data_IF_484545114920
#
_entry.id   IF_484545114920
#
_cell.length_a   1.000
_cell.length_b   1.000
_cell.length_c   1.000
_cell.angle_alpha   90.00
_cell.angle_beta   90.00
_cell.angle_gamma   90.00
#
_symmetry.space_group_name_H-M   'P 1'
#
loop_
_entity.id
_entity.type
_entity.pdbx_description
1 polymer ?
#
# COMPACT_ATOMS: atom_id res chain seq x y z
N UNK A 1 19.50 18.28 7.50
CA UNK A 1 18.49 16.96 7.40
C UNK A 1 17.51 17.65 8.42
N UNK A 2 16.70 17.73 8.79
CA UNK A 2 15.72 17.93 10.18
C UNK A 2 15.47 17.04 10.65
N UNK A 3 14.87 15.57 9.80
CA UNK A 3 14.61 14.34 10.30
C UNK A 3 15.08 13.31 9.27
N UNK A 4 15.14 11.86 9.34
CA UNK A 4 15.56 11.06 9.06
C UNK A 4 14.80 9.92 9.31
N UNK A 5 14.28 9.01 8.38
CA UNK A 5 13.38 7.74 8.73
C UNK A 5 13.95 6.67 7.94
N UNK A 6 13.49 5.38 8.34
CA UNK A 6 14.28 4.05 7.83
C UNK A 6 13.29 2.80 8.73
N UNK A 7 13.28 1.81 7.78
CA UNK A 7 12.20 0.50 8.72
C UNK A 7 13.69 -0.32 8.94
N UNK A 8 13.16 -0.78 10.33
CA UNK A 8 14.58 -1.64 11.19
C UNK A 8 14.26 -3.32 11.32
N UNK A 9 14.43 -3.99 10.51
CA UNK A 9 14.34 -5.15 10.75
C UNK A 9 14.62 -5.46 12.50
N UNK A 10 13.63 -6.25 13.48
CA UNK A 10 13.98 -7.05 14.70
C UNK A 10 14.81 -6.54 15.36
N UNK A 11 16.26 -7.15 14.71
CA UNK A 11 17.39 -7.53 15.28
C UNK A 11 18.17 -6.58 15.19
N UNK A 12 17.83 -4.91 14.42
CA UNK A 12 18.62 -4.19 13.44
C UNK A 12 18.34 -2.63 14.74
N UNK A 13 16.81 -2.75 15.96
CA UNK A 13 16.65 -1.78 16.51
C UNK A 13 17.47 -1.31 17.50
N UNK A 14 18.12 -1.63 18.25
CA UNK A 14 19.81 -2.09 19.25
C UNK A 14 20.76 -1.00 18.29
N UNK A 15 21.15 -1.32 17.16
CA UNK A 15 22.08 -0.74 16.26
C UNK A 15 21.72 0.62 16.06
N UNK A 16 20.67 0.78 15.11
CA UNK A 16 20.11 2.38 15.34
C UNK A 16 19.54 3.50 16.27
N UNK A 17 19.11 2.77 17.33
CA UNK A 17 18.79 3.15 18.79
C UNK A 17 19.91 3.67 19.38
N UNK A 18 21.56 3.24 19.25
CA UNK A 18 22.84 3.74 19.74
C UNK A 18 22.90 4.75 18.27
N UNK A 19 22.53 4.72 17.24
CA UNK A 19 22.68 5.72 16.25
C UNK A 19 21.51 7.59 16.81
N UNK A 20 20.92 7.06 17.59
CA UNK A 20 19.93 8.18 18.44
C UNK A 20 18.79 7.86 16.82
N UNK A 21 18.29 7.21 16.50
CA UNK A 21 16.85 6.81 15.70
C UNK A 21 16.02 6.39 17.19
N UNK A 22 14.84 6.68 17.29
CA UNK A 22 14.09 6.22 18.00
C UNK A 22 12.22 5.42 17.64
N UNK A 23 12.28 4.52 18.11
CA UNK A 23 10.64 3.69 17.62
C UNK A 23 9.37 4.57 17.34
N UNK A 24 8.61 4.50 16.75
CA UNK A 24 7.65 5.20 16.30
C UNK A 24 6.45 4.33 15.82
N UNK A 25 6.45 3.32 15.12
CA UNK A 25 5.19 2.58 14.55
C UNK A 25 6.38 0.89 14.59
N UNK A 26 5.34 0.21 14.38
CA UNK A 26 5.47 -0.87 13.33
C UNK A 26 4.78 -1.07 12.06
N UNK A 27 5.73 -1.84 10.84
CA UNK A 27 4.92 -2.20 9.49
C UNK A 27 4.61 -3.63 10.03
N UNK A 28 3.87 -4.12 9.28
CA UNK A 28 3.47 -5.60 8.95
C UNK A 28 3.50 -6.03 7.50
N UNK A 29 4.14 -6.99 7.54
CA UNK A 29 4.05 -7.77 6.10
C UNK A 29 2.97 -9.16 6.44
N UNK A 30 2.49 -8.85 4.98
CA UNK A 30 1.35 -9.82 4.81
C UNK A 30 1.71 -10.29 3.54
N UNK A 31 1.39 -11.92 3.43
CA UNK A 31 1.57 -12.59 2.77
C UNK A 31 -0.21 -13.47 2.11
N UNK A 32 -0.36 -13.39 1.11
CA UNK A 32 -1.05 -14.27 0.72
C UNK A 32 -0.38 -15.26 -0.45
N UNK A 33 -1.28 -16.31 -0.50
CA UNK A 33 -0.98 -17.62 -2.17
C UNK A 33 -2.44 -17.42 -2.60
N UNK A 34 -2.13 -16.65 -3.80
CA UNK A 34 -3.69 -16.78 -4.84
C UNK A 34 -3.17 -17.74 -5.35
N UNK A 35 -4.14 -18.61 -5.85
CA UNK A 35 -3.74 -20.03 -6.45
C UNK A 35 -4.73 -19.85 -7.98
N UNK A 36 -4.28 -20.23 -8.98
CA UNK A 36 -4.53 -20.10 -10.64
C UNK A 36 -6.12 -20.56 -10.31
N UNK A 37 -6.53 -22.10 -9.94
CA UNK A 37 -7.68 -22.29 -9.70
C UNK A 37 -9.35 -21.34 -9.22
N UNK A 38 -8.69 -20.30 -8.42
CA UNK A 38 -9.71 -19.67 -7.55
C UNK A 38 -9.86 -18.41 -8.47
N UNK A 39 -11.20 -18.54 -8.98
CA UNK A 39 -11.62 -17.46 -9.62
C UNK A 39 -12.25 -16.77 -8.54
N UNK A 40 -11.45 -15.42 -8.08
CA UNK A 40 -11.97 -14.28 -7.18
C UNK A 40 -13.12 -13.59 -8.33
N UNK A 41 -14.02 -13.51 -8.26
CA UNK A 41 -15.09 -12.64 -8.56
C UNK A 41 -14.54 -11.09 -8.30
N UNK A 42 -14.48 -10.20 -9.52
CA UNK A 42 -14.23 -8.86 -8.64
C UNK A 42 -15.45 -8.19 -7.90
N UNK A 43 -14.55 -7.00 -6.63
CA UNK A 43 -15.69 -7.10 -5.95
C UNK A 43 -16.60 -6.01 -6.52
N UNK A 44 -18.05 -6.50 -6.73
CA UNK A 44 -18.97 -5.20 -7.25
C UNK A 44 -19.25 -4.47 -6.19
N UNK A 45 -18.51 -2.72 -6.79
CA UNK A 45 -19.38 -1.52 -6.09
C UNK A 45 -20.60 -1.64 -6.62
N UNK A 46 -21.47 -0.66 -5.45
CA UNK A 46 -22.63 -0.17 -6.15
C UNK A 46 -21.87 0.93 -7.07
N UNK A 47 -22.77 0.99 -8.42
CA UNK A 47 -21.99 1.36 -9.70
C UNK A 47 -22.60 2.97 -9.46
N UNK A 48 -23.53 3.53 -8.69
CA UNK A 48 -23.81 4.69 -8.83
C UNK A 48 -22.79 5.90 -8.10
N UNK A 49 -22.03 4.87 -7.81
CA UNK A 49 -20.87 6.31 -6.55
C UNK A 49 -19.14 6.53 -6.92
N UNK A 50 -19.10 5.04 -7.70
CA UNK A 50 -17.76 4.92 -7.84
C UNK A 50 -17.57 4.07 -9.04
N UNK A 51 -16.12 4.16 -10.18
CA UNK A 51 -16.05 3.69 -11.15
C UNK A 51 -14.00 3.37 -11.03
N UNK A 52 -14.30 1.95 -11.07
CA UNK A 52 -13.08 1.30 -11.12
C UNK A 52 -12.24 2.07 -12.66
N UNK A 53 -11.42 2.62 -12.69
CA UNK A 53 -10.26 3.12 -13.70
C UNK A 53 -8.62 2.05 -14.15
N UNK A 54 -8.25 1.95 -14.93
CA UNK A 54 -7.07 1.14 -14.93
C UNK A 54 -6.54 2.13 -16.46
N UNK A 55 -4.64 1.70 -16.94
CA UNK A 55 -4.24 2.09 -17.56
C UNK A 55 -4.68 3.23 -17.97
N UNK A 56 -5.11 4.00 -19.70
CA UNK A 56 -4.87 5.37 -19.65
C UNK A 56 -6.21 6.40 -19.41
N UNK A 57 -6.91 5.71 -18.89
CA UNK A 57 -8.32 6.17 -17.88
C UNK A 57 -7.66 6.72 -16.32
N UNK A 58 -6.73 6.57 -16.21
CA UNK A 58 -6.16 6.95 -14.85
C UNK A 58 -5.88 8.72 -14.69
N UNK A 59 -6.31 9.03 -13.81
CA UNK A 59 -6.18 10.34 -13.92
C UNK A 59 -5.61 10.64 -12.75
N UNK A 60 -3.92 10.58 -13.06
CA UNK A 60 -3.28 11.01 -11.88
C UNK A 60 -2.74 11.85 -11.84
N UNK A 61 -3.51 13.43 -12.16
CA UNK A 61 -3.35 14.95 -11.06
C UNK A 61 -4.64 14.03 -10.06
N UNK A 62 -5.37 13.76 -10.07
CA UNK A 62 -6.25 13.27 -8.86
C UNK A 62 -5.40 12.21 -7.97
N UNK A 63 -5.32 11.31 -8.50
CA UNK A 63 -4.26 10.27 -7.63
C UNK A 63 -3.10 11.29 -6.82
N UNK A 64 -2.44 12.42 -7.79
CA UNK A 64 -1.21 12.94 -6.91
C UNK A 64 -2.38 14.29 -5.93
N UNK A 65 -3.03 14.69 -6.32
CA UNK A 65 -3.81 15.43 -5.27
C UNK A 65 -4.29 14.59 -4.08
N UNK A 66 -4.56 13.26 -3.98
CA UNK A 66 -5.33 12.69 -3.19
C UNK A 66 -4.42 12.02 -2.00
N UNK A 67 -3.01 11.81 -2.81
CA UNK A 67 -1.48 11.53 -1.74
C UNK A 67 -1.14 12.53 -1.23
N UNK A 68 -1.30 13.74 -1.58
CA UNK A 68 -0.99 14.85 -1.04
C UNK A 68 -1.50 15.02 -0.03
N UNK A 69 -2.59 14.56 0.07
CA UNK A 69 -3.22 14.99 0.89
C UNK A 69 -3.57 14.11 2.78
N UNK A 70 -2.97 12.70 2.01
CA UNK A 70 -2.74 12.17 3.06
C UNK A 70 -1.34 11.84 3.45
N UNK A 71 -0.37 11.76 2.79
CA UNK A 71 0.95 11.87 2.57
C UNK A 71 1.69 13.38 3.46
N UNK A 72 2.54 12.70 4.84
CA UNK A 72 3.20 14.32 5.63
C UNK A 72 4.06 15.12 4.52
N UNK A 73 4.25 14.38 3.30
CA UNK A 73 5.47 14.85 1.99
C UNK A 73 4.81 14.74 1.09
N UNK A 74 4.38 15.95 0.47
CA UNK A 74 4.40 15.95 -1.51
C UNK A 74 5.16 15.25 -2.10
N UNK A 75 5.08 14.03 -3.12
CA UNK A 75 5.89 13.18 -3.72
C UNK A 75 5.36 13.08 -5.16
N UNK A 76 4.89 13.91 -5.88
CA UNK A 76 4.28 14.05 -7.25
C UNK A 76 5.18 13.41 -8.22
N UNK A 77 6.98 14.07 -8.20
CA UNK A 77 7.46 13.14 -9.07
C UNK A 77 7.69 11.61 -8.72
N UNK A 78 8.04 10.91 -7.61
CA UNK A 78 8.10 9.82 -7.68
C UNK A 78 6.57 9.20 -7.43
N UNK A 79 5.67 10.02 -7.18
CA UNK A 79 4.41 9.31 -7.68
C UNK A 79 4.20 8.73 -9.03
N UNK A 80 4.40 10.33 -9.80
CA UNK A 80 4.25 9.42 -11.67
C UNK A 80 5.03 8.53 -11.97
N UNK A 81 6.21 8.39 -11.53
CA UNK A 81 7.04 7.30 -12.05
C UNK A 81 6.75 5.94 -11.32
N UNK A 82 6.27 6.13 -10.32
CA UNK A 82 5.76 4.87 -9.77
C UNK A 82 4.83 4.13 -10.46
N UNK A 83 3.53 5.18 -10.58
CA UNK A 83 2.25 5.14 -11.13
C UNK A 83 2.39 4.66 -12.63
N UNK A 84 3.39 4.95 -13.99
CA UNK A 84 3.45 5.27 -14.91
C UNK A 84 4.43 4.02 -14.91
N UNK A 85 4.91 3.46 -14.92
CA UNK A 85 5.99 2.07 -14.66
C UNK A 85 5.51 0.98 -14.94
N UNK A 86 6.09 0.88 -16.19
CA UNK A 86 5.35 -0.36 -17.25
C UNK A 86 5.38 -1.57 -16.63
N UNK A 87 6.15 -1.98 -14.86
CA UNK A 87 5.71 -3.62 -14.58
C UNK A 87 5.13 -3.24 -13.89
N UNK A 88 3.66 -3.84 -13.80
CA UNK A 88 2.31 -4.05 -13.00
C UNK A 88 1.23 -3.55 -13.46
N UNK A 89 0.68 -3.27 -12.42
CA UNK A 89 -1.08 -2.34 -13.20
C UNK A 89 -1.29 -1.58 -11.78
N UNK A 90 -1.90 -0.36 -12.08
CA UNK A 90 -2.47 0.40 -11.39
C UNK A 90 -4.22 0.48 -11.40
N UNK A 91 -4.57 0.68 -10.32
CA UNK A 91 -6.24 0.81 -10.10
C UNK A 91 -6.54 2.27 -9.26
N UNK A 92 -7.57 2.76 -9.48
CA UNK A 92 -7.94 4.08 -9.26
C UNK A 92 -9.64 4.08 -9.20
N UNK A 93 -10.37 4.72 -7.82
CA UNK A 93 -11.75 4.28 -7.62
C UNK A 93 -11.82 5.94 -7.46
N UNK A 94 -12.83 6.46 -8.92
CA UNK A 94 -13.60 7.79 -9.19
C UNK A 94 -14.70 8.02 -9.20
N UNK A 95 -14.82 8.90 -8.67
CA UNK A 95 -16.11 9.21 -8.81
C UNK A 95 -16.52 10.08 -9.85
N UNK A 96 -17.66 10.23 -10.38
CA UNK A 96 -18.68 11.45 -11.19
C UNK A 96 -18.48 12.67 -11.08
N UNK A 97 -17.29 12.69 -10.39
CA UNK A 97 -16.92 14.64 -10.50
C UNK A 97 -15.36 14.19 -10.43
N UNK A 98 -14.74 13.18 -11.42
CA UNK A 98 -13.51 12.81 -11.37
C UNK A 98 -12.23 12.86 -9.98
N UNK A 99 -13.03 12.65 -9.19
CA UNK A 99 -12.25 13.20 -7.74
C UNK A 99 -11.84 11.42 -7.42
N UNK A 100 -10.38 11.05 -6.84
CA UNK A 100 -10.25 10.00 -6.62
C UNK A 100 -10.38 9.74 -4.80
N UNK A 101 -11.04 8.58 -4.62
CA UNK A 101 -11.42 7.73 -3.40
C UNK A 101 -10.85 6.69 -2.83
N UNK A 102 -9.51 6.23 -3.92
CA UNK A 102 -8.79 5.47 -3.36
C UNK A 102 -8.19 4.90 -4.26
N UNK A 103 -6.93 4.70 -4.51
CA UNK A 103 -5.50 3.89 -5.45
C UNK A 103 -4.46 2.73 -5.24
N UNK A 104 -4.51 1.87 -5.94
CA UNK A 104 -3.69 0.99 -5.28
C UNK A 104 -2.87 0.20 -6.43
N UNK A 105 -1.33 -0.15 -6.33
CA UNK A 105 -0.51 -0.41 -7.19
C UNK A 105 0.02 -2.12 -7.35
N UNK A 106 0.06 -2.68 -8.16
CA UNK A 106 0.62 -4.10 -7.60
C UNK A 106 1.85 -4.14 -8.63
N UNK A 107 2.55 -5.04 -8.69
CA UNK A 107 3.79 -4.84 -9.20
C UNK A 107 5.03 -6.23 -9.18
N UNK A 108 5.77 -6.30 -9.58
CA UNK A 108 6.31 -8.00 -9.95
C UNK A 108 7.55 -7.39 -9.12
N UNK A 109 7.48 -8.73 -7.89
CA UNK A 109 8.86 -8.73 -6.85
C UNK A 109 9.59 -10.00 -6.74
N UNK A 110 10.93 -10.06 -6.44
CA UNK A 110 11.35 -11.33 -6.17
C UNK A 110 11.42 -11.56 -4.90
N UNK A 111 11.02 -12.89 -4.74
CA UNK A 111 10.81 -13.14 -3.17
C UNK A 111 11.85 -14.69 -3.10
N UNK A 112 12.16 -15.29 -2.01
CA UNK A 112 13.48 -16.22 -2.18
C UNK A 112 12.81 -17.23 -2.34
N UNK A 113 11.89 -18.33 -2.85
CA UNK A 113 11.17 -18.64 -3.50
C UNK A 113 10.66 -18.27 -5.27
N UNK A 114 11.54 -17.69 -6.02
CA UNK A 114 11.19 -17.11 -7.02
C UNK A 114 10.37 -16.04 -6.91
N UNK A 115 9.66 -15.63 -8.48
CA UNK A 115 8.62 -14.31 -8.44
C UNK A 115 7.58 -14.20 -7.95
N UNK A 116 7.34 -13.33 -7.62
CA UNK A 116 5.62 -12.98 -6.99
C UNK A 116 5.43 -11.31 -7.51
N UNK A 117 4.25 -11.24 -6.21
CA UNK A 117 3.73 -9.64 -6.22
C UNK A 117 3.76 -8.65 -4.83
N UNK A 118 3.84 -7.77 -5.33
CA UNK A 118 3.40 -6.85 -4.18
C UNK A 118 2.82 -5.70 -4.54
N UNK A 119 1.43 -5.33 -3.92
CA UNK A 119 0.67 -4.50 -3.91
C UNK A 119 1.12 -3.35 -2.67
N UNK A 120 0.98 -2.31 -3.10
CA UNK A 120 1.68 -0.77 -2.65
C UNK A 120 2.00 0.06 -3.43
N UNK A 121 1.69 1.39 -3.40
CA UNK A 121 0.58 1.71 -2.27
C UNK A 121 -0.42 1.08 -2.30
N UNK A 122 -1.36 1.35 -1.32
CA UNK A 122 -2.80 0.94 -1.02
C UNK A 122 -3.36 2.24 -0.55
N UNK A 123 -4.45 3.46 -1.00
CA UNK A 123 -4.70 4.53 -0.20
C UNK A 123 -6.01 4.11 -0.60
N UNK A 124 -7.55 4.37 0.42
CA UNK A 124 -8.81 4.37 0.02
C UNK A 124 -9.44 5.37 1.23
N UNK A 125 -10.12 5.86 1.04
CA UNK A 125 -11.16 6.37 2.20
C UNK A 125 -11.66 5.31 3.08
N UNK A 126 -12.21 4.24 3.02
CA UNK A 126 -12.95 3.44 3.78
C UNK A 126 -11.94 1.57 2.92
N UNK A 127 -12.30 0.52 4.59
CA UNK A 127 -12.24 -0.60 3.80
C UNK A 127 -12.51 -1.69 3.06
N UNK A 128 -14.11 -0.83 2.83
CA UNK A 128 -14.82 -1.16 1.39
C UNK A 128 -14.08 -0.90 0.18
N UNK A 129 -13.67 0.62 -0.17
CA UNK A 129 -13.22 0.42 -0.84
C UNK A 129 -11.74 -0.01 -1.13
N UNK A 130 -10.77 -0.04 -0.09
CA UNK A 130 -9.53 -0.78 -0.39
C UNK A 130 -9.86 -2.26 -0.37
N UNK A 131 -10.61 -2.93 -0.02
CA UNK A 131 -11.13 -4.49 -0.75
C UNK A 131 -11.52 -4.54 -1.72
N UNK A 132 -12.32 -3.55 -2.77
CA UNK A 132 -12.83 -3.49 -3.76
C UNK A 132 -11.00 -3.24 -4.74
N UNK A 133 -10.06 -2.80 -4.31
CA UNK A 133 -8.83 -2.48 -5.11
C UNK A 133 -8.14 -3.60 -5.00
N UNK A 134 -7.86 -4.22 -3.59
CA UNK A 134 -7.34 -5.41 -3.38
C UNK A 134 -7.75 -6.79 -4.69
N UNK A 135 -9.26 -7.18 -4.14
CA UNK A 135 -9.42 -8.10 -4.95
C UNK A 135 -9.42 -7.89 -6.64
N UNK A 136 -10.13 -6.70 -6.87
CA UNK A 136 -9.53 -6.37 -8.27
C UNK A 136 -8.07 -6.88 -9.27
N UNK A 137 -7.13 -6.15 -8.03
CA UNK A 137 -5.89 -6.81 -8.39
C UNK A 137 -5.97 -8.57 -8.39
N UNK A 138 -6.39 -8.91 -7.62
CA UNK A 138 -6.21 -10.24 -7.38
C UNK A 138 -6.84 -11.23 -8.10
N UNK A 139 -7.88 -10.90 -9.75
CA UNK A 139 -8.40 -11.73 -9.93
C UNK A 139 -7.24 -11.80 -11.41
N UNK A 140 -6.30 -11.14 -11.61
CA UNK A 140 -5.50 -10.92 -12.29
C UNK A 140 -4.05 -11.68 -12.45
N UNK A 141 -3.46 -11.48 -10.82
CA UNK A 141 -2.28 -11.66 -10.67
C UNK A 141 -2.42 -13.13 -9.92
N UNK A 142 -1.57 -14.04 -10.04
CA UNK A 142 -1.26 -15.28 -9.26
C UNK A 142 -0.06 -15.41 -8.57
N UNK A 143 0.07 -16.77 -7.79
CA UNK A 143 0.88 -17.00 -6.68
C UNK A 143 1.18 -16.42 -5.26
N UNK A 144 2.47 -15.53 -5.16
CA UNK A 144 2.81 -15.02 -3.55
C UNK A 144 2.45 -13.61 -3.69
N UNK A 145 1.32 -12.78 -2.83
CA UNK A 145 1.26 -11.20 -2.87
C UNK A 145 1.59 -11.10 -1.57
N UNK A 146 2.18 -9.95 -1.49
CA UNK A 146 2.61 -9.60 -0.36
C UNK A 146 1.99 -7.87 -0.14
N UNK A 147 1.93 -7.42 0.95
CA UNK A 147 1.38 -6.40 1.84
C UNK A 147 2.30 -5.89 2.63
N UNK A 148 2.88 -4.01 2.70
CA UNK A 148 3.44 -4.26 3.86
C UNK A 148 2.32 -3.02 4.32
N UNK A 149 1.67 -3.46 5.60
CA UNK A 149 0.58 -2.23 6.07
C UNK A 149 1.15 -2.03 7.69
N UNK A 150 0.82 -0.51 7.73
CA UNK A 150 1.08 0.35 8.51
C UNK A 150 0.19 -0.36 9.80
N UNK A 151 1.25 -0.93 11.16
CA UNK A 151 0.32 -1.73 12.09
C UNK A 151 -0.98 -1.16 12.88
N UNK A 152 -0.72 0.56 13.02
CA UNK A 152 -1.79 1.66 13.72
C UNK A 152 -3.17 1.46 12.74
N UNK A 153 -3.05 1.18 11.35
CA UNK A 153 -4.39 0.98 10.76
C UNK A 153 -4.97 -0.49 10.99
N UNK A 154 -5.82 -0.76 12.44
CA UNK A 154 -6.02 -2.06 12.65
C UNK A 154 -7.25 -2.05 11.12
N UNK A 155 -8.23 -1.28 10.61
CA UNK A 155 -8.96 -1.70 9.64
C UNK A 155 -8.18 -2.48 8.33
N UNK A 156 -7.30 -1.87 8.07
CA UNK A 156 -6.08 -2.91 7.23
C UNK A 156 -5.49 -4.08 7.84
N UNK A 157 -5.17 -3.99 9.13
CA UNK A 157 -5.12 -5.83 9.65
C UNK A 157 -6.06 -6.64 9.65
N UNK A 158 -7.72 -6.15 10.18
CA UNK A 158 -8.94 -6.98 9.75
C UNK A 158 -9.39 -7.13 8.42
N UNK A 159 -9.15 -6.39 7.60
CA UNK A 159 -9.54 -6.73 6.28
C UNK A 159 -8.32 -7.17 5.36
N UNK A 160 -7.19 -7.06 5.67
CA UNK A 160 -6.15 -8.24 5.44
C UNK A 160 -6.36 -10.03 5.88
N UNK A 161 -6.56 -9.86 6.64
CA UNK A 161 -6.93 -11.34 7.67
C UNK A 161 -8.05 -11.95 7.11
N UNK A 162 -9.19 -10.86 7.05
CA UNK A 162 -10.57 -11.15 6.30
C UNK A 162 -10.38 -12.00 5.15
N UNK A 163 -9.71 -11.12 4.12
CA UNK A 163 -8.74 -12.10 2.57
C UNK A 163 -8.07 -12.83 2.69
N UNK A 164 -7.68 -13.51 3.62
CA UNK A 164 -6.85 -14.13 3.99
C UNK A 164 -5.39 -14.36 3.64
N UNK A 165 -5.35 -13.20 3.84
CA UNK A 165 -3.57 -12.63 4.04
C UNK A 165 -3.10 -13.19 5.62
N UNK A 166 -1.70 -13.58 5.79
CA UNK A 166 -1.16 -13.83 7.01
C UNK A 166 -0.09 -13.33 7.28
N UNK A 167 0.25 -12.50 8.31
CA UNK A 167 1.29 -12.31 8.76
C UNK A 167 2.62 -12.90 8.68
N UNK A 168 3.60 -12.70 8.24
CA UNK A 168 5.06 -13.09 8.13
C UNK A 168 6.04 -12.90 8.78
N UNK A 169 5.72 -11.41 8.81
CA UNK A 169 7.07 -10.57 9.85
C UNK A 169 6.69 -9.26 10.02
N UNK A 170 7.29 -8.34 10.77
CA UNK A 170 7.15 -7.10 10.54
C UNK A 170 8.89 -5.94 11.03
N UNK A 171 8.34 -4.78 10.57
CA UNK A 171 9.59 -3.77 10.89
C UNK A 171 9.29 -3.01 11.76
N UNK A 172 10.28 -2.27 12.34
CA UNK A 172 10.06 -1.25 12.88
C UNK A 172 10.21 0.28 12.68
N UNK A 173 9.41 0.98 12.19
CA UNK A 173 9.84 2.32 11.69
C UNK A 173 10.12 3.26 12.57
N UNK A 174 11.77 3.97 12.39
CA UNK A 174 12.47 4.62 13.37
C UNK A 174 12.80 5.84 12.59
N UNK A 175 12.94 7.16 13.52
CA UNK A 175 13.43 8.36 13.46
C UNK A 175 14.21 8.72 14.09
N UNK A 176 14.88 9.58 13.42
CA UNK A 176 16.11 10.55 13.68
C UNK A 176 15.64 11.90 13.59
N UNK A 177 15.64 13.16 14.49
CA UNK A 177 15.16 14.17 14.27
C UNK A 177 13.86 14.03 15.12
N UNK A 178 13.27 15.43 14.43
CA UNK A 178 11.59 16.01 15.07
C UNK A 178 11.15 15.70 13.91
N UNK A 179 9.84 14.70 14.15
CA UNK A 179 9.10 14.42 12.98
C UNK A 179 7.34 14.69 13.77
N UNK A 180 6.34 14.34 12.85
CA UNK A 180 5.28 14.80 13.10
C UNK A 180 4.87 12.93 13.43
N UNK A 181 3.86 12.98 13.90
CA UNK A 181 3.12 11.75 13.92
C UNK A 181 2.47 11.51 12.26
N UNK A 182 2.40 10.29 11.79
CA UNK A 182 1.65 10.41 10.38
C UNK A 182 0.43 9.66 10.80
N UNK A 183 -0.83 10.30 10.26
CA UNK A 183 -2.13 9.80 10.04
C UNK A 183 -1.65 8.50 8.89
N UNK A 184 -2.18 7.56 9.34
CA UNK A 184 -2.20 6.07 8.43
C UNK A 184 -3.61 5.63 8.12
N UNK A 185 -4.65 6.11 8.62
CA UNK A 185 -6.00 5.04 8.78
C UNK A 185 -6.51 5.48 7.36
N UNK A 186 -5.91 5.80 6.29
CA UNK A 186 -6.33 5.75 5.00
C UNK A 186 -5.28 4.64 4.21
N UNK A 187 -4.48 4.26 4.72
CA UNK A 187 -3.07 3.81 4.06
C UNK A 187 -3.40 2.31 4.52
N UNK A 188 -3.54 1.65 3.55
CA UNK A 188 -3.94 -0.11 3.78
C UNK A 188 -2.56 -0.75 3.57
N UNK A 189 -1.46 -0.02 2.31
CA UNK A 189 -0.42 -0.78 2.52
C UNK A 189 0.64 0.54 1.91
N UNK A 190 1.74 0.26 1.71
CA UNK A 190 2.58 1.14 2.12
C UNK A 190 3.38 1.26 0.60
N UNK A 191 4.14 1.65 0.11
CA UNK A 191 4.74 1.79 -1.59
C UNK A 191 5.84 0.55 -1.47
N UNK A 192 6.49 0.92 -0.20
CA UNK A 192 7.60 0.28 -0.26
C UNK A 192 8.06 0.34 1.27
N UNK A 193 8.75 -0.45 1.65
CA UNK A 193 9.46 -0.37 3.05
C UNK A 193 10.41 0.80 3.13
N UNK A 194 11.04 1.31 2.31
CA UNK A 194 12.46 2.09 2.10
C UNK A 194 11.48 3.49 1.89
N UNK A 195 10.43 3.50 1.29
CA UNK A 195 9.79 5.21 1.30
C UNK A 195 8.83 5.10 2.44
N UNK A 196 8.02 4.57 2.67
CA UNK A 196 6.82 4.41 3.55
C UNK A 196 5.65 4.34 2.86
#
# INVERSE_FOLDING_TARGET
MKCVGLEAASHLITNYAEWGFKASSQTIRWQLFNPDEEHRAPAALNQQDFTAVTGSEIPLEAIKKYDSEREFTARPHFLSQWLEHQSGKVIALIDKHNNCHGFARIRPCLLPAGEGWRIGPILADSPMLAEVLILNLLVEHKGVILIDSPQRNSSAQSLLSSLGFREISATTRMYKGSHKAVLTMDVYGLACLELG
#
